data_IF_626145169868
#
_entry.id   IF_626145169868
#
_cell.length_a   1.000
_cell.length_b   1.000
_cell.length_c   1.000
_cell.angle_alpha   90.00
_cell.angle_beta   90.00
_cell.angle_gamma   90.00
#
_symmetry.space_group_name_H-M   'P 1'
#
loop_
_entity.id
_entity.type
_entity.pdbx_description
1 polymer ?
#
# COMPACT_ATOMS: atom_id res chain seq x y z
N UNK A 1 52.01 33.65 30.59
CA UNK A 1 50.90 32.86 30.91
C UNK A 1 49.68 33.53 30.25
N UNK A 2 49.01 32.34 29.31
CA UNK A 2 48.22 32.58 28.45
C UNK A 2 46.92 31.85 28.82
N UNK A 3 45.98 32.61 29.12
CA UNK A 3 44.31 32.06 29.61
C UNK A 3 43.56 30.60 27.77
N UNK A 4 43.45 29.76 28.11
CA UNK A 4 42.76 28.69 27.41
C UNK A 4 41.55 29.43 27.25
N UNK A 5 40.69 29.79 26.44
CA UNK A 5 39.28 30.64 25.74
C UNK A 5 38.67 29.37 26.16
N UNK A 6 37.04 29.30 27.22
CA UNK A 6 36.28 27.72 27.07
C UNK A 6 35.67 28.40 25.20
N UNK A 7 35.27 27.21 24.92
CA UNK A 7 34.67 26.48 24.23
C UNK A 7 33.09 26.93 24.19
N UNK A 8 31.99 27.45 23.49
CA UNK A 8 30.51 27.38 23.69
C UNK A 8 30.33 25.79 23.42
N UNK A 9 29.80 25.59 24.82
CA UNK A 9 28.31 24.60 25.18
C UNK A 9 27.75 24.59 23.62
N UNK A 10 27.40 23.91 22.71
CA UNK A 10 26.51 23.23 21.76
C UNK A 10 25.20 22.72 22.77
N UNK A 11 24.10 23.43 22.68
CA UNK A 11 23.17 22.96 22.97
C UNK A 11 22.46 21.75 22.22
N UNK A 12 22.09 20.95 22.42
CA UNK A 12 21.90 19.68 22.08
C UNK A 12 19.95 19.87 21.96
N UNK A 13 19.40 20.39 20.37
CA UNK A 13 18.24 20.39 20.40
C UNK A 13 17.75 18.90 20.23
N UNK A 14 16.87 18.22 21.40
CA UNK A 14 16.32 17.12 21.26
C UNK A 14 15.50 16.85 20.01
N UNK A 15 15.28 16.09 19.43
CA UNK A 15 14.81 15.72 18.16
C UNK A 15 13.03 15.72 18.65
N UNK A 16 12.30 15.95 17.72
CA UNK A 16 10.88 15.87 18.42
C UNK A 16 10.67 14.35 18.50
N UNK A 17 9.59 14.40 19.26
CA UNK A 17 9.47 12.87 20.19
C UNK A 17 8.09 12.87 18.50
N UNK A 18 8.09 11.13 18.19
CA UNK A 18 7.46 11.08 17.38
C UNK A 18 5.67 11.81 17.56
N UNK A 19 5.22 11.84 18.72
CA UNK A 19 4.25 12.65 19.14
C UNK A 19 3.93 13.81 18.67
N UNK A 20 5.52 14.57 18.82
CA UNK A 20 5.16 16.37 18.24
C UNK A 20 4.91 16.34 16.93
N UNK A 21 5.95 15.24 16.43
CA UNK A 21 6.37 15.41 14.75
C UNK A 21 4.63 15.38 13.68
N UNK A 22 3.67 14.09 15.13
CA UNK A 22 2.61 13.88 14.35
C UNK A 22 1.29 15.53 14.69
N UNK A 23 1.48 15.72 15.54
CA UNK A 23 0.50 17.35 16.01
C UNK A 23 1.44 18.45 15.10
N UNK A 24 2.51 18.46 14.77
CA UNK A 24 3.13 19.26 14.19
C UNK A 24 2.93 19.05 12.43
N UNK A 25 2.45 17.88 12.22
CA UNK A 25 2.37 17.45 10.70
C UNK A 25 0.71 17.42 10.20
N UNK A 26 -0.09 17.53 11.17
CA UNK A 26 -1.45 17.90 11.60
C UNK A 26 -1.86 19.32 11.03
N UNK A 27 -0.79 19.39 12.01
CA UNK A 27 -1.01 21.28 12.10
C UNK A 27 -0.98 21.98 10.36
N UNK A 28 0.28 21.35 10.07
CA UNK A 28 0.60 22.03 8.87
C UNK A 28 -0.34 21.45 7.82
N UNK A 29 -1.04 20.09 8.11
CA UNK A 29 -2.23 19.82 6.87
C UNK A 29 -3.52 20.94 6.98
N UNK A 30 -3.60 21.52 8.03
CA UNK A 30 -4.71 22.02 8.83
C UNK A 30 -4.78 23.76 7.88
N UNK A 31 -3.79 23.94 8.21
CA UNK A 31 -2.74 24.76 7.65
C UNK A 31 -2.69 25.54 6.14
N UNK A 32 -2.33 24.50 5.09
CA UNK A 32 -2.51 24.37 4.25
C UNK A 32 -4.03 24.26 3.55
N UNK A 33 -4.69 23.34 4.14
CA UNK A 33 -5.93 22.99 3.39
C UNK A 33 -7.19 24.33 3.77
N UNK A 34 -6.49 25.37 5.13
CA UNK A 34 -7.58 26.62 5.31
C UNK A 34 -6.75 27.99 3.94
N UNK A 35 -5.68 27.78 2.92
CA UNK A 35 -4.95 28.30 2.43
C UNK A 35 -4.20 29.30 3.42
N UNK A 36 -4.02 29.31 4.98
CA UNK A 36 -3.55 29.81 6.03
C UNK A 36 -1.93 29.86 5.79
N UNK A 37 -0.65 28.69 4.69
CA UNK A 37 0.44 28.21 4.20
C UNK A 37 0.18 27.56 2.92
N UNK A 38 1.21 28.28 2.08
CA UNK A 38 1.06 27.43 1.20
C UNK A 38 2.47 26.70 1.06
N UNK A 39 2.07 25.34 0.76
CA UNK A 39 3.10 24.35 0.99
C UNK A 39 4.40 24.66 0.17
N UNK A 40 5.61 25.08 0.70
CA UNK A 40 6.61 25.66 0.69
C UNK A 40 7.35 24.48 -0.14
N UNK A 41 7.39 23.20 -0.67
CA UNK A 41 7.58 22.23 -0.51
C UNK A 41 7.23 21.11 -1.97
N UNK A 42 5.42 21.62 -2.28
CA UNK A 42 5.09 20.64 -2.86
C UNK A 42 4.79 19.63 -2.31
N UNK A 43 4.67 18.93 -1.44
CA UNK A 43 4.34 17.24 -0.56
C UNK A 43 3.20 17.17 0.28
N UNK A 44 2.31 18.73 -0.33
CA UNK A 44 0.76 18.31 0.31
C UNK A 44 0.23 18.11 -1.61
N UNK A 45 -0.03 16.95 -1.50
CA UNK A 45 -0.78 17.64 -2.93
C UNK A 45 -2.38 16.99 -3.31
N UNK A 46 -2.97 17.76 -3.16
CA UNK A 46 -4.64 17.56 -3.28
C UNK A 46 -4.42 17.36 -4.69
N UNK A 47 -5.13 16.89 -5.20
CA UNK A 47 -5.55 16.03 -6.45
C UNK A 47 -5.63 18.17 -7.63
N UNK A 48 -4.76 18.54 -7.92
CA UNK A 48 -5.14 19.85 -8.84
C UNK A 48 -4.02 20.92 -8.37
N UNK A 49 -2.80 20.61 -7.51
CA UNK A 49 -1.76 21.85 -7.42
C UNK A 49 -0.64 21.17 -7.47
N UNK A 50 -0.45 22.19 -8.96
CA UNK A 50 1.53 22.26 -9.25
C UNK A 50 1.74 22.77 -8.71
N UNK A 51 3.12 22.00 -8.30
CA UNK A 51 3.98 22.61 -7.79
C UNK A 51 4.84 22.97 -8.77
N UNK A 52 5.18 24.46 -8.82
CA UNK A 52 6.09 25.31 -9.26
C UNK A 52 7.62 24.91 -9.34
N UNK A 53 8.09 24.80 -10.56
CA UNK A 53 9.40 24.79 -11.04
C UNK A 53 10.69 24.74 -9.71
N UNK A 54 11.23 23.99 -9.96
CA UNK A 54 12.75 24.79 -9.29
C UNK A 54 13.82 24.21 -7.69
N UNK A 55 12.66 23.04 -6.78
CA UNK A 55 12.89 22.47 -5.70
C UNK A 55 12.90 21.16 -5.39
N UNK A 56 14.09 20.62 -5.38
CA UNK A 56 14.41 19.17 -5.23
C UNK A 56 13.55 18.27 -4.22
N UNK A 57 12.77 17.62 -5.02
CA UNK A 57 11.89 16.35 -4.12
C UNK A 57 12.46 15.48 -3.04
N UNK A 58 12.69 15.85 -1.55
CA UNK A 58 13.55 15.44 -0.60
C UNK A 58 12.49 14.39 0.05
N UNK A 59 12.94 13.14 -0.10
CA UNK A 59 12.38 11.76 -0.36
C UNK A 59 11.95 11.88 1.40
N UNK A 60 10.76 11.31 1.55
CA UNK A 60 10.57 10.89 2.95
C UNK A 60 11.50 9.20 3.52
N UNK A 61 11.93 9.66 4.61
CA UNK A 61 11.59 8.07 5.02
C UNK A 61 10.66 6.88 5.20
N UNK A 62 10.67 6.03 4.57
CA UNK A 62 9.75 4.55 5.22
C UNK A 62 9.43 5.19 6.33
N UNK A 63 8.21 4.86 6.47
CA UNK A 63 7.84 4.82 8.16
C UNK A 63 7.54 3.44 8.97
N UNK A 64 7.33 3.44 10.19
CA UNK A 64 7.33 1.70 10.76
C UNK A 64 5.62 1.38 10.21
N UNK A 65 5.26 0.57 9.75
CA UNK A 65 4.26 -0.02 9.53
C UNK A 65 3.56 -0.82 11.14
N UNK A 66 4.45 -0.72 11.72
CA UNK A 66 3.26 -1.25 12.89
C UNK A 66 2.68 -0.62 13.87
N UNK A 67 2.22 0.38 13.37
CA UNK A 67 0.92 1.53 13.62
C UNK A 67 -0.48 1.36 13.09
N UNK A 68 -0.46 0.91 11.56
CA UNK A 68 -1.39 0.93 10.70
C UNK A 68 -1.98 -0.64 10.77
N UNK A 69 -1.11 -1.51 11.21
CA UNK A 69 -1.63 -2.86 11.34
C UNK A 69 -2.71 -2.83 13.04
N UNK A 70 -4.15 -2.50 12.85
CA UNK A 70 -5.17 -3.14 14.18
C UNK A 70 -4.89 -4.07 14.32
N UNK A 71 -4.13 -4.79 15.30
CA UNK A 71 -3.91 -5.12 16.16
C UNK A 71 -4.60 -4.24 17.82
N UNK A 72 -5.88 -5.03 18.07
CA UNK A 72 -6.24 -4.29 19.26
C UNK A 72 -5.72 -5.17 19.87
N UNK A 73 -4.07 -3.90 20.88
CA UNK A 73 -4.11 -3.97 22.25
C UNK A 73 -2.88 -3.18 22.01
N UNK A 74 -2.35 -3.11 23.56
CA UNK A 74 -1.33 -1.93 23.31
C UNK A 74 -0.06 -2.79 23.90
N UNK A 75 1.39 -2.12 24.34
CA UNK A 75 2.43 -1.51 23.73
C UNK A 75 3.38 -2.39 24.34
N UNK A 76 4.75 -2.48 23.43
CA UNK A 76 6.17 -1.83 24.51
C UNK A 76 7.57 -1.79 23.43
N UNK A 77 7.86 -1.05 23.93
CA UNK A 77 9.59 -0.98 23.79
C UNK A 77 10.18 -1.28 22.85
N UNK A 78 11.37 -0.72 21.99
CA UNK A 78 12.49 -1.46 20.93
C UNK A 78 13.08 -0.37 20.27
N UNK A 79 13.83 0.38 20.45
CA UNK A 79 14.94 1.24 19.61
C UNK A 79 15.51 0.81 18.49
N UNK A 80 15.74 1.46 17.35
CA UNK A 80 16.66 1.64 16.79
C UNK A 80 17.09 0.95 15.49
N UNK A 81 17.64 2.10 14.82
CA UNK A 81 18.15 1.52 13.63
C UNK A 81 17.56 1.79 12.20
N UNK A 82 17.98 2.76 11.48
CA UNK A 82 17.31 3.32 9.98
C UNK A 82 18.66 2.75 9.24
N UNK A 83 18.41 1.11 8.62
CA UNK A 83 19.77 1.12 7.68
C UNK A 83 18.71 1.66 6.25
N UNK A 84 18.56 2.57 5.65
CA UNK A 84 18.81 2.43 4.28
C UNK A 84 19.68 1.23 3.78
N UNK A 85 19.04 0.35 3.09
CA UNK A 85 19.49 -0.57 2.36
C UNK A 85 19.69 -0.02 0.85
N UNK A 86 20.64 -0.56 0.34
CA UNK A 86 20.57 0.07 -1.07
C UNK A 86 20.00 -1.35 -2.16
N UNK A 87 19.20 -0.29 -3.86
CA UNK A 87 19.36 -1.50 -4.58
C UNK A 87 17.57 -1.28 -4.74
N UNK A 88 16.73 -0.30 -4.31
CA UNK A 88 15.72 -0.14 -5.62
C UNK A 88 15.92 0.20 -6.74
N UNK A 89 15.93 -0.20 -8.39
CA UNK A 89 16.92 0.37 -8.92
C UNK A 89 16.24 1.67 -9.64
N UNK A 90 17.25 2.27 -9.74
CA UNK A 90 17.71 3.67 -9.36
C UNK A 90 16.18 4.65 -10.32
N UNK A 91 15.85 5.69 -9.41
CA UNK A 91 14.82 6.29 -9.92
C UNK A 91 15.81 7.09 -10.81
N UNK A 92 15.53 7.80 -12.07
CA UNK A 92 16.32 8.46 -12.79
C UNK A 92 15.96 10.09 -11.93
N UNK A 93 17.78 10.35 -11.62
CA UNK A 93 17.78 11.53 -11.50
C UNK A 93 16.83 12.91 -11.75
N UNK A 94 16.38 13.66 -10.80
CA UNK A 94 16.28 15.38 -11.36
C UNK A 94 16.38 15.97 -12.66
N UNK A 95 15.48 15.31 -13.08
CA UNK A 95 15.31 16.52 -14.34
C UNK A 95 13.32 16.44 -14.11
N UNK A 96 12.92 17.16 -14.95
CA UNK A 96 11.75 16.86 -15.57
C UNK A 96 10.97 15.74 -15.32
N UNK A 97 9.97 15.55 -14.46
CA UNK A 97 9.12 14.36 -14.03
C UNK A 97 8.81 13.96 -15.34
N UNK A 98 9.79 12.94 -16.31
CA UNK A 98 9.05 11.81 -17.57
C UNK A 98 7.99 10.81 -16.57
N UNK A 99 6.88 11.23 -17.64
CA UNK A 99 5.59 10.50 -17.49
C UNK A 99 5.96 9.00 -17.87
N UNK A 100 5.95 8.00 -16.59
CA UNK A 100 6.39 6.61 -16.74
C UNK A 100 5.16 6.23 -16.36
N UNK A 101 5.36 4.26 -16.79
CA UNK A 101 4.42 3.48 -16.28
C UNK A 101 5.22 2.35 -16.17
N UNK A 102 4.55 1.55 -15.25
CA UNK A 102 5.54 0.07 -14.99
C UNK A 102 4.27 -0.67 -14.86
N UNK A 103 4.26 -1.66 -15.19
CA UNK A 103 3.26 -2.79 -15.39
C UNK A 103 3.59 -4.47 -14.93
N UNK A 104 3.14 -4.66 -13.78
CA UNK A 104 3.39 -6.01 -13.44
C UNK A 104 2.52 -7.05 -13.09
N UNK A 105 2.77 -7.85 -13.89
CA UNK A 105 1.70 -9.00 -14.24
C UNK A 105 1.79 -10.56 -13.78
N UNK A 106 1.12 -11.00 -13.53
CA UNK A 106 0.47 -12.63 -13.12
C UNK A 106 0.89 -13.64 -14.44
N UNK A 107 1.02 -13.10 -15.94
CA UNK A 107 1.65 -13.57 -16.91
C UNK A 107 2.61 -14.49 -16.56
N UNK A 108 2.47 -16.05 -16.81
CA UNK A 108 3.66 -17.13 -17.26
C UNK A 108 4.30 -16.84 -15.78
N UNK A 109 4.01 -16.84 -14.78
CA UNK A 109 3.99 -16.72 -13.40
C UNK A 109 2.87 -17.99 -12.10
N UNK A 110 3.11 -18.87 -11.74
CA UNK A 110 2.23 -19.44 -10.80
C UNK A 110 2.15 -20.59 -11.38
N UNK A 111 2.18 -21.40 -12.37
CA UNK A 111 1.56 -22.26 -13.44
C UNK A 111 0.18 -21.49 -14.36
N UNK A 112 -0.37 -22.14 -15.32
CA UNK A 112 -1.65 -22.24 -15.56
C UNK A 112 -2.97 -22.17 -15.38
N UNK A 113 -3.66 -21.79 -16.00
CA UNK A 113 -5.27 -21.55 -15.38
C UNK A 113 -5.75 -20.04 -14.66
N UNK A 114 -7.09 -20.38 -13.77
CA UNK A 114 -7.56 -19.26 -13.33
C UNK A 114 -7.29 -18.99 -12.37
N UNK A 115 -7.22 -17.99 -11.76
CA UNK A 115 -7.29 -17.56 -10.45
C UNK A 115 -8.42 -17.69 -9.28
N UNK A 116 -7.67 -18.44 -8.48
CA UNK A 116 -8.29 -18.83 -7.38
C UNK A 116 -8.36 -18.16 -6.24
N UNK A 117 -7.55 -17.61 -5.55
CA UNK A 117 -7.79 -16.50 -4.43
C UNK A 117 -6.59 -15.24 -4.09
N UNK A 118 -7.10 -14.21 -4.20
CA UNK A 118 -6.58 -13.09 -3.72
C UNK A 118 -5.64 -13.42 -2.37
N UNK A 119 -4.35 -12.86 -1.90
CA UNK A 119 -4.17 -12.21 -0.38
C UNK A 119 -3.11 -10.92 -0.79
N UNK A 120 -3.15 -10.65 0.54
CA UNK A 120 -2.17 -9.43 1.04
C UNK A 120 -1.07 -9.90 1.98
N UNK A 121 0.06 -9.26 1.42
CA UNK A 121 0.78 -9.05 2.59
C UNK A 121 1.43 -7.87 2.83
N UNK A 122 1.70 -7.62 3.89
CA UNK A 122 2.50 -6.53 4.43
C UNK A 122 2.96 -5.93 5.48
N UNK A 123 4.30 -5.34 5.43
CA UNK A 123 5.40 -4.89 6.29
C UNK A 123 5.78 -3.92 6.52
N UNK A 124 6.50 -3.81 7.37
CA UNK A 124 7.73 -2.64 7.23
C UNK A 124 8.85 -2.85 6.58
N UNK A 125 9.39 -4.11 6.44
CA UNK A 125 10.30 -4.55 5.49
C UNK A 125 10.37 -5.37 4.23
N UNK A 126 10.96 -4.98 3.29
CA UNK A 126 10.86 -6.10 2.25
C UNK A 126 11.24 -7.45 2.62
N UNK A 127 12.20 -7.51 3.36
CA UNK A 127 13.11 -8.90 3.73
C UNK A 127 11.89 -9.61 4.28
N UNK A 128 10.59 -9.08 4.83
CA UNK A 128 9.60 -10.21 5.72
C UNK A 128 8.28 -10.57 4.67
N UNK A 129 8.45 -10.26 3.87
CA UNK A 129 7.33 -9.91 2.79
C UNK A 129 7.79 -11.07 1.93
N UNK A 130 7.33 -12.33 2.71
CA UNK A 130 7.02 -13.67 1.76
C UNK A 130 5.47 -14.21 1.26
N UNK A 131 5.59 -14.24 0.04
CA UNK A 131 4.25 -15.10 -0.11
C UNK A 131 3.77 -15.74 0.43
N UNK A 132 2.58 -16.36 1.18
CA UNK A 132 1.90 -17.31 1.44
C UNK A 132 2.55 -18.44 0.86
N UNK A 133 2.73 -19.62 1.50
CA UNK A 133 2.65 -21.08 0.99
C UNK A 133 1.98 -21.25 -0.34
N UNK A 134 2.16 -21.50 -1.61
CA UNK A 134 1.22 -22.28 -3.07
C UNK A 134 1.20 -20.55 -3.52
N UNK A 135 1.14 -19.47 -2.98
CA UNK A 135 0.74 -17.87 -3.59
C UNK A 135 2.36 -17.47 -4.32
N UNK A 136 2.04 -17.10 -5.12
CA UNK A 136 2.46 -15.99 -6.19
C UNK A 136 2.64 -14.77 -5.85
N UNK A 137 3.87 -13.49 -5.42
CA UNK A 137 3.70 -12.45 -5.03
C UNK A 137 3.62 -11.38 -6.46
N UNK A 138 3.05 -10.66 -6.99
CA UNK A 138 3.19 -9.80 -7.49
C UNK A 138 4.30 -8.26 -7.06
N UNK A 139 5.35 -8.61 -7.74
CA UNK A 139 6.66 -7.65 -7.26
C UNK A 139 6.23 -6.17 -7.72
N UNK A 140 5.29 -5.44 -6.88
CA UNK A 140 5.10 -4.07 -7.02
C UNK A 140 4.34 -3.80 -5.97
N UNK A 141 5.11 -3.02 -5.32
CA UNK A 141 4.45 -2.02 -3.79
C UNK A 141 3.39 -1.16 -4.59
N UNK A 142 2.30 -1.85 -3.30
CA UNK A 142 1.04 -0.82 -3.57
C UNK A 142 1.23 0.59 -2.97
N UNK A 143 2.31 0.77 -2.33
CA UNK A 143 2.91 2.20 -1.70
C UNK A 143 3.85 2.80 -2.26
N UNK A 144 4.06 2.56 -3.59
CA UNK A 144 5.03 2.53 -4.63
C UNK A 144 5.28 4.62 -4.33
N UNK A 145 6.71 4.70 -3.72
CA UNK A 145 6.61 6.43 -3.78
C UNK A 145 6.05 6.87 -3.36
N UNK A 146 5.35 6.15 -1.81
CA UNK A 146 5.06 6.50 -0.89
C UNK A 146 6.06 6.39 0.99
N UNK A 147 5.14 7.01 1.26
CA UNK A 147 7.04 6.21 2.96
C UNK A 147 5.92 5.82 3.36
N UNK A 148 5.28 4.66 3.30
CA UNK A 148 4.52 3.28 4.08
C UNK A 148 5.21 2.03 4.26
N UNK A 149 3.92 1.31 4.70
CA UNK A 149 4.55 -0.66 4.75
C UNK A 149 5.00 -0.88 2.99
N UNK A 150 5.30 -1.76 2.90
CA UNK A 150 5.79 -2.16 1.51
C UNK A 150 4.28 -3.11 1.71
N UNK A 151 3.55 -3.19 0.69
CA UNK A 151 2.28 -3.64 0.64
C UNK A 151 2.39 -4.59 -1.06
N UNK A 152 2.04 -5.84 -1.12
CA UNK A 152 2.04 -6.52 -2.28
C UNK A 152 0.44 -7.42 -2.33
N UNK A 153 0.34 -7.68 -3.60
CA UNK A 153 -0.49 -8.24 -3.71
C UNK A 153 0.16 -9.96 -4.71
N UNK A 154 -0.81 -10.83 -3.49
CA UNK A 154 -0.40 -12.21 -3.76
C UNK A 154 -1.29 -12.95 -4.33
N UNK A 155 -1.64 -13.71 -5.49
CA UNK A 155 -2.41 -14.91 -5.87
C UNK A 155 -1.81 -16.20 -6.26
N UNK A 156 -3.05 -17.30 -5.73
CA UNK A 156 -3.13 -18.56 -6.34
C UNK A 156 -3.41 -19.17 -7.77
N UNK A 157 -3.08 -20.38 -8.48
CA UNK A 157 -3.85 -20.99 -9.33
C UNK A 157 -4.78 -22.27 -9.22
N UNK A 158 -3.69 -22.29 -8.02
CA UNK A 158 -3.86 -24.03 -7.48
C UNK A 158 -5.35 -24.06 -5.88
N UNK A 159 -5.85 -24.44 -6.04
CA UNK A 159 -6.94 -24.77 -5.36
C UNK A 159 -6.61 -25.45 -4.12
N UNK A 160 -5.54 -26.17 -3.99
CA UNK A 160 -5.09 -27.24 -3.04
C UNK A 160 -4.48 -25.93 -1.92
N UNK A 161 -4.08 -24.98 -1.91
CA UNK A 161 -3.31 -23.44 -1.55
C UNK A 161 -4.15 -22.70 -1.24
N UNK A 162 -5.67 -22.91 -1.67
CA UNK A 162 -6.35 -21.43 -1.08
C UNK A 162 -6.41 -21.35 0.11
N UNK A 163 -6.35 -20.53 1.15
CA UNK A 163 -6.14 -19.77 2.19
C UNK A 163 -7.65 -19.58 2.91
N UNK A 164 -8.62 -20.50 3.88
CA UNK A 164 -9.80 -20.57 4.09
C UNK A 164 -10.05 -19.27 5.01
N UNK A 165 -10.27 -18.19 4.55
CA UNK A 165 -10.75 -16.81 5.70
C UNK A 165 -12.03 -17.55 6.55
N UNK A 166 -12.42 -16.17 7.40
CA UNK A 166 -13.79 -16.11 7.65
C UNK A 166 -14.90 -16.28 6.69
N UNK A 167 -14.89 -16.12 5.72
CA UNK A 167 -15.87 -16.38 4.83
C UNK A 167 -15.86 -17.81 4.50
N UNK A 168 -15.21 -18.52 4.43
CA UNK A 168 -15.44 -20.06 4.10
C UNK A 168 -15.64 -20.52 5.34
N UNK A 169 -15.77 -20.18 6.74
CA UNK A 169 -15.39 -21.49 7.59
C UNK A 169 -17.22 -20.42 8.37
N UNK A 170 -17.52 -19.16 7.75
CA UNK A 170 -19.20 -19.16 7.91
C UNK A 170 -19.80 -19.62 7.03
N UNK A 171 -19.45 -20.02 5.63
CA UNK A 171 -20.29 -20.97 4.98
C UNK A 171 -20.54 -19.45 4.18
N UNK A 172 -20.16 -18.44 4.09
CA UNK A 172 -20.39 -17.78 2.58
C UNK A 172 -20.39 -18.16 1.17
N UNK A 173 -21.11 -18.11 0.33
CA UNK A 173 -21.72 -18.94 -1.05
C UNK A 173 -20.42 -18.25 -2.12
N UNK A 174 -20.03 -19.07 -2.62
CA UNK A 174 -18.61 -18.56 -3.67
C UNK A 174 -17.38 -18.41 -2.75
N UNK A 175 -17.06 -19.38 -1.51
CA UNK A 175 -15.55 -19.52 -1.10
C UNK A 175 -15.28 -20.82 -1.13
N UNK A 176 -15.71 -21.24 -2.05
CA UNK A 176 -14.88 -22.87 -1.98
C UNK A 176 -13.66 -22.48 -2.34
N UNK A 177 -12.74 -23.53 -1.97
CA UNK A 177 -11.30 -23.31 -2.54
C UNK A 177 -10.80 -23.44 -4.54
N UNK A 178 -12.02 -24.28 -4.79
CA UNK A 178 -12.26 -24.12 -6.17
C UNK A 178 -13.06 -23.31 -6.97
N UNK A 179 -13.65 -22.73 -6.20
CA UNK A 179 -14.22 -21.01 -7.06
C UNK A 179 -13.08 -20.46 -7.78
N UNK A 180 -13.48 -19.98 -8.59
CA UNK A 180 -12.61 -18.78 -9.03
C UNK A 180 -13.14 -17.60 -8.95
N UNK A 181 -12.20 -16.67 -9.20
CA UNK A 181 -11.84 -15.06 -8.97
C UNK A 181 -12.79 -14.81 -10.17
N UNK A 182 -13.87 -13.95 -9.71
CA UNK A 182 -14.77 -13.19 -10.79
C UNK A 182 -14.47 -11.64 -11.02
N UNK A 183 -13.86 -11.12 -9.61
CA UNK A 183 -14.19 -9.78 -9.64
C UNK A 183 -13.46 -9.31 -8.18
N UNK A 184 -12.79 -7.89 -8.29
CA UNK A 184 -12.02 -7.07 -7.46
C UNK A 184 -12.98 -5.74 -7.47
N UNK A 185 -12.63 -5.39 -5.93
CA UNK A 185 -13.64 -4.10 -5.32
C UNK A 185 -12.58 -3.68 -4.49
N UNK A 186 -12.23 -2.12 -4.34
CA UNK A 186 -11.60 -0.89 -3.48
C UNK A 186 -12.60 -0.18 -3.44
N UNK A 187 -12.50 0.51 -1.79
CA UNK A 187 -13.17 0.74 -1.05
C UNK A 187 -12.84 1.61 0.14
N UNK A 188 -13.19 3.34 -0.10
CA UNK A 188 -12.20 3.93 0.89
C UNK A 188 -13.26 4.24 2.11
N UNK A 189 -12.38 3.69 3.54
CA UNK A 189 -12.76 3.61 4.74
C UNK A 189 -12.56 5.11 6.07
N UNK A 190 -12.21 4.53 7.24
CA UNK A 190 -11.45 4.98 7.73
C UNK A 190 -10.83 3.90 8.81
N UNK A 191 -9.96 4.71 9.90
CA UNK A 191 -9.28 3.84 10.75
C UNK A 191 -10.34 3.31 11.90
N UNK A 192 -11.46 4.15 11.88
CA UNK A 192 -12.49 3.79 13.09
C UNK A 192 -14.19 3.45 12.16
N UNK A 193 -13.99 3.17 11.46
CA UNK A 193 -15.32 3.02 10.63
C UNK A 193 -14.51 1.95 9.09
N UNK A 194 -14.06 0.69 8.79
CA UNK A 194 -14.11 0.11 7.92
C UNK A 194 -14.92 -0.20 7.05
N UNK A 195 -15.18 -0.01 5.74
CA UNK A 195 -16.70 -0.05 4.49
C UNK A 195 -16.66 -1.83 4.68
N UNK A 196 -17.78 -1.93 4.86
CA UNK A 196 -18.87 -2.76 4.82
C UNK A 196 -18.28 -3.46 2.48
N UNK A 197 -18.34 -4.93 2.58
CA UNK A 197 -17.92 -5.52 1.56
C UNK A 197 -19.37 -5.62 0.72
N UNK A 198 -19.23 -5.34 -0.41
CA UNK A 198 -20.50 -5.46 -1.56
C UNK A 198 -21.14 -7.02 -1.45
N UNK A 199 -22.44 -7.00 -1.36
CA UNK A 199 -22.97 -8.38 -1.75
C UNK A 199 -22.05 -9.03 -2.29
N UNK A 200 -21.68 -10.41 -1.83
CA UNK A 200 -20.44 -11.28 -2.71
C UNK A 200 -19.45 -11.34 -2.82
N UNK A 201 -18.77 -9.57 -2.22
CA UNK A 201 -17.28 -9.73 -1.95
C UNK A 201 -17.23 -9.93 -0.33
N UNK A 202 -16.25 -10.67 -0.44
CA UNK A 202 -15.05 -10.35 0.85
C UNK A 202 -13.91 -9.95 1.18
N UNK A 203 -12.92 -9.46 2.21
CA UNK A 203 -11.91 -9.05 1.87
C UNK A 203 -10.67 -9.99 1.72
N UNK A 204 -9.61 -9.03 1.09
CA UNK A 204 -8.90 -10.04 0.79
C UNK A 204 -7.56 -9.01 1.40
N UNK A 205 -7.83 -10.77 2.59
CA UNK A 205 -6.89 -10.72 3.61
C UNK A 205 -5.52 -10.79 3.40
N UNK A 206 -4.45 -9.99 4.83
CA UNK A 206 -3.44 -10.32 4.96
C UNK A 206 -2.57 -11.46 6.01
N UNK A 207 -2.71 -12.62 5.45
CA UNK A 207 -2.21 -13.42 6.85
C UNK A 207 -1.30 -12.89 7.84
N UNK A 208 -1.56 -13.21 9.16
CA UNK A 208 -0.85 -12.41 10.14
C UNK A 208 0.48 -13.59 11.01
N UNK A 209 1.96 -13.11 11.05
CA UNK A 209 2.97 -13.87 11.49
C UNK A 209 2.27 -14.51 13.01
N UNK A 210 1.54 -14.27 14.07
CA UNK A 210 1.49 -14.26 14.97
C UNK A 210 0.25 -15.59 15.89
N UNK A 211 -0.17 -15.80 14.74
CA UNK A 211 -1.51 -16.81 15.32
C UNK A 211 -2.26 -17.62 13.84
N UNK A 212 -1.98 -19.30 14.41
CA UNK A 212 -3.44 -19.87 13.11
C UNK A 212 -4.73 -19.92 12.75
N UNK A 213 -5.11 -18.28 13.52
CA UNK A 213 -6.25 -17.48 13.04
C UNK A 213 -6.32 -16.67 12.97
N UNK A 214 -5.42 -16.04 12.78
CA UNK A 214 -5.61 -14.37 12.53
C UNK A 214 -4.91 -13.47 11.02
N UNK A 215 -6.74 -13.57 10.37
CA UNK A 215 -6.41 -12.35 9.05
C UNK A 215 -6.35 -10.86 9.31
N UNK A 216 -5.73 -10.34 8.95
CA UNK A 216 -5.79 -9.28 9.08
C UNK A 216 -6.39 -8.38 8.21
N UNK A 217 -7.10 -7.08 8.05
CA UNK A 217 -7.71 -6.75 7.17
C UNK A 217 -6.39 -5.29 6.79
N UNK A 218 -6.38 -5.08 5.96
CA UNK A 218 -4.79 -4.21 5.17
C UNK A 218 -5.80 -3.22 4.88
N UNK A 219 -5.42 -2.43 5.43
CA UNK A 219 -4.77 -0.53 4.66
C UNK A 219 -4.00 -0.88 3.36
N UNK A 220 -4.40 -0.33 2.29
CA UNK A 220 -3.49 -0.35 1.02
C UNK A 220 -2.62 0.97 1.45
N UNK A 221 -2.67 1.73 1.92
CA UNK A 221 -1.89 3.32 2.36
C UNK A 221 -1.40 3.03 3.61
N UNK A 222 -1.15 1.84 4.43
CA UNK A 222 -0.81 1.49 5.55
C UNK A 222 0.76 2.22 6.04
N UNK A 223 0.74 3.06 6.70
CA UNK A 223 1.91 4.13 7.01
C UNK A 223 2.70 4.88 6.39
N UNK A 224 1.86 5.04 5.26
CA UNK A 224 1.62 6.03 3.86
C UNK A 224 1.08 7.18 4.90
N UNK A 225 -0.18 7.33 5.02
CA UNK A 225 -1.13 7.93 5.38
C UNK A 225 -1.86 8.29 3.84
N UNK A 226 -2.69 9.53 3.88
CA UNK A 226 -3.47 9.00 2.88
C UNK A 226 -5.10 8.69 2.96
N UNK A 227 -5.75 7.98 2.17
CA UNK A 227 -7.19 7.55 2.46
C UNK A 227 -7.00 6.18 2.79
N UNK A 228 -7.97 5.54 3.37
CA UNK A 228 -7.78 4.22 3.48
C UNK A 228 -8.57 3.68 2.95
N UNK A 229 -8.17 2.71 2.71
CA UNK A 229 -8.21 1.88 1.38
C UNK A 229 -8.31 0.58 1.40
N UNK A 230 -9.59 0.00 1.53
CA UNK A 230 -9.51 -1.50 1.81
C UNK A 230 -10.30 -2.56 0.25
N UNK A 231 -9.46 -3.32 0.24
CA UNK A 231 -9.69 -4.28 -0.96
C UNK A 231 -10.51 -5.49 -0.72
N UNK A 232 -11.31 -6.24 -1.80
CA UNK A 232 -12.13 -7.11 -1.49
C UNK A 232 -12.23 -7.87 -2.55
N UNK A 233 -12.89 -9.21 -2.87
CA UNK A 233 -12.82 -9.78 -4.04
C UNK A 233 -14.01 -10.57 -3.66
N UNK A 234 -14.69 -11.02 -5.20
CA UNK A 234 -15.61 -12.02 -5.45
C UNK A 234 -15.32 -13.11 -6.26
N UNK A 235 -15.76 -14.41 -6.14
CA UNK A 235 -15.89 -15.62 -7.04
C UNK A 235 -17.20 -16.15 -7.41
N UNK A 236 -18.39 -14.95 -7.17
CA UNK A 236 -19.83 -15.46 -7.81
C UNK A 236 -19.62 -14.81 -9.23
N UNK A 237 -20.06 -16.38 -10.10
CA UNK A 237 -20.13 -15.77 -11.19
C UNK A 237 -21.15 -14.73 -12.19
N UNK A 238 -22.11 -14.55 -10.99
CA UNK A 238 -23.02 -13.85 -11.17
C UNK A 238 -22.26 -11.90 -11.23
N UNK A 239 -21.58 -11.86 -10.56
CA UNK A 239 -21.30 -10.84 -10.43
C UNK A 239 -20.31 -10.25 -11.74
N UNK A 240 -19.68 -11.08 -12.11
CA UNK A 240 -18.93 -10.59 -13.04
C UNK A 240 -19.48 -11.04 -14.88
N UNK A 241 -21.09 -10.70 -14.40
CA UNK A 241 -21.38 -12.09 -15.87
C UNK A 241 -20.65 -13.03 -16.63
N UNK A 242 -20.65 -14.36 -15.76
CA UNK A 242 -20.19 -15.37 -15.80
C UNK A 242 -18.71 -15.42 -16.64
N UNK A 243 -18.02 -14.12 -16.24
CA UNK A 243 -16.43 -14.01 -16.92
C UNK A 243 -15.75 -14.28 -15.52
N UNK A 244 -14.50 -15.03 -15.93
CA UNK A 244 -13.59 -14.96 -15.00
C UNK A 244 -12.38 -14.72 -14.82
N UNK A 245 -11.36 -14.16 -13.69
CA UNK A 245 -10.30 -13.13 -13.89
C UNK A 245 -9.64 -14.68 -14.27
N UNK A 246 -8.50 -14.55 -15.31
CA UNK A 246 -7.44 -15.40 -15.16
C UNK A 246 -6.43 -14.96 -15.05
N UNK A 247 -5.94 -13.26 -14.93
CA UNK A 247 -4.92 -12.64 -14.63
C UNK A 247 -4.88 -11.54 -14.06
N UNK A 248 -4.16 -11.62 -13.16
CA UNK A 248 -3.69 -10.32 -12.68
C UNK A 248 -2.84 -9.12 -12.43
N UNK A 249 -2.45 -8.10 -12.22
CA UNK A 249 -1.84 -7.36 -12.59
C UNK A 249 -1.99 -5.86 -11.78
N UNK A 250 -0.52 -5.58 -11.74
CA UNK A 250 -0.38 -3.58 -10.98
C UNK A 250 0.33 -2.85 -11.99
N UNK A 251 -0.63 -1.79 -12.49
CA UNK A 251 -0.11 -1.06 -12.91
C UNK A 251 -0.40 0.19 -11.99
N UNK A 252 1.26 1.02 -12.37
CA UNK A 252 1.70 1.90 -11.42
C UNK A 252 2.53 3.11 -12.63
N UNK A 253 2.11 4.50 -11.63
CA UNK A 253 2.98 5.51 -12.83
C UNK A 253 2.61 6.72 -12.08
N UNK A 254 3.28 7.72 -12.93
CA UNK A 254 3.13 9.62 -12.61
C UNK A 254 2.19 9.80 -12.74
N UNK A 255 1.30 9.55 -13.36
CA UNK A 255 0.19 9.99 -13.68
C UNK A 255 -1.45 9.09 -13.97
N UNK A 256 -2.35 9.73 -13.22
CA UNK A 256 -3.69 9.28 -13.64
C UNK A 256 -4.17 8.55 -14.59
N UNK A 257 -3.73 8.93 -15.50
CA UNK A 257 -4.43 8.98 -17.21
C UNK A 257 -3.31 7.62 -17.52
N UNK A 258 -2.05 6.66 -17.07
CA UNK A 258 -1.71 5.98 -17.55
C UNK A 258 -2.26 4.41 -17.75
N UNK A 259 -2.76 3.79 -18.94
CA UNK A 259 -3.56 2.61 -19.57
C UNK A 259 -2.53 1.16 -19.33
N UNK A 260 -3.48 0.17 -19.03
CA UNK A 260 -2.30 -1.26 -19.03
C UNK A 260 -2.15 -1.14 -20.34
N UNK A 261 -1.41 -2.41 -20.22
CA UNK A 261 -1.13 -3.11 -22.04
C UNK A 261 -2.41 -3.24 -22.51
N UNK A 262 -2.47 -3.60 -23.58
CA UNK A 262 -3.87 -4.24 -24.66
C UNK A 262 -4.39 -5.21 -24.06
N UNK A 263 -5.64 -5.42 -24.14
CA UNK A 263 -6.24 -6.61 -23.31
C UNK A 263 -6.33 -6.60 -21.80
N UNK A 264 -6.19 -6.00 -21.28
CA UNK A 264 -6.27 -5.72 -19.62
C UNK A 264 -7.30 -4.68 -19.62
N UNK A 265 -7.74 -4.78 -18.50
CA UNK A 265 -9.10 -4.12 -17.97
C UNK A 265 -8.29 -3.25 -16.67
N UNK A 266 -8.30 -2.37 -16.25
CA UNK A 266 -7.97 -1.21 -15.30
C UNK A 266 -8.87 -1.01 -13.81
N UNK A 267 -9.04 -1.21 -13.02
CA UNK A 267 -9.95 -1.19 -12.12
C UNK A 267 -9.80 0.65 -11.67
N UNK A 268 -10.72 0.86 -11.61
CA UNK A 268 -10.62 2.41 -12.07
C UNK A 268 -10.16 3.32 -10.62
N UNK A 269 -10.25 3.07 -9.02
CA UNK A 269 -9.52 3.24 -8.07
C UNK A 269 -8.15 3.47 -7.69
N UNK A 270 -7.83 4.44 -7.92
CA UNK A 270 -6.56 4.74 -7.18
C UNK A 270 -6.32 3.61 -6.05
N UNK A 271 -5.41 2.88 -5.76
CA UNK A 271 -5.17 1.91 -4.42
C UNK A 271 -4.00 2.91 -3.79
N UNK A 272 -2.91 3.80 -4.38
CA UNK A 272 -2.26 4.92 -3.18
C UNK A 272 -2.69 6.21 -3.28
N UNK A 273 -4.21 6.68 -3.10
CA UNK A 273 -4.58 7.92 -3.01
C UNK A 273 -4.49 8.64 -2.43
N UNK A 274 -3.95 9.76 -2.13
CA UNK A 274 -4.10 10.38 -1.08
C UNK A 274 -2.43 10.07 -0.31
N UNK A 275 -1.55 9.17 -0.36
CA UNK A 275 -0.60 8.89 0.25
C UNK A 275 0.95 9.46 -0.41
N UNK A 276 0.56 10.45 -1.33
CA UNK A 276 1.73 11.28 -2.27
C UNK A 276 2.39 10.38 -2.93
N UNK A 277 2.18 9.09 -3.59
CA UNK A 277 3.13 8.36 -3.97
C UNK A 277 2.95 8.34 -5.49
N UNK A 278 3.41 7.29 -6.43
CA UNK A 278 2.45 6.53 -7.43
C UNK A 278 1.27 6.17 -7.82
N UNK A 279 0.72 6.80 -8.77
CA UNK A 279 -0.82 6.36 -9.17
C UNK A 279 -0.42 4.92 -8.76
N UNK A 280 -1.19 4.25 -8.56
CA UNK A 280 -1.44 2.62 -8.24
C UNK A 280 -2.80 2.00 -8.96
N UNK A 281 -2.80 0.71 -9.86
CA UNK A 281 -4.55 0.38 -9.77
C UNK A 281 -4.24 -1.47 -10.59
N UNK A 282 -4.89 -1.62 -9.19
CA UNK A 282 -5.35 -3.43 -10.42
C UNK A 282 -5.84 -3.60 -11.63
N UNK A 283 -4.82 -4.24 -12.00
CA UNK A 283 -5.34 -4.54 -13.51
C UNK A 283 -6.02 -6.53 -13.40
N UNK A 284 -6.95 -6.39 -14.52
CA UNK A 284 -7.45 -7.88 -14.61
C UNK A 284 -7.58 -8.64 -16.13
N UNK A 285 -7.55 -9.54 -16.30
CA UNK A 285 -7.82 -9.95 -17.78
C UNK A 285 -8.81 -11.61 -17.97
#
# INVERSE_FOLDING_TARGET
MVRPQARPQAHSVLAPTPAQARAAWLTFIEQVESGALQDPLGRYVRKGTLVTRGQQAQRRPKGEASRGLHVALLPQDGGEVYTMLPDDPCCPSSGPTVAYSIFTQSTGTGGSGQIHDLKLIANSSTSANNAPTGYVKLNADLNRGASGAFIYLCFTRDPAFVLKGLEYHQNFPYTAPTDVLTSFEAKFGSFSNFPSNSTHFYNIWAPNQYSYAHWDLVDLNAGAGGEYIYSFQSKNPAVSNYKYISQVGILSGSSSAIQPPSGWEKYPQDLNAGAGGDFIYFCYR
#
